data_IF_718549909232
#
_entry.id   IF_718549909232
#
_cell.length_a   1.000
_cell.length_b   1.000
_cell.length_c   1.000
_cell.angle_alpha   90.00
_cell.angle_beta   90.00
_cell.angle_gamma   90.00
#
_symmetry.space_group_name_H-M   'P 1'
#
loop_
_entity.id
_entity.type
_entity.pdbx_description
1 polymer ?
#
# COMPACT_ATOMS: atom_id res chain seq x y z
N UNK A 1 16.94 52.10 43.71
CA UNK A 1 17.66 50.92 43.41
C UNK A 1 17.03 49.59 43.46
N UNK A 2 16.22 49.07 42.70
CA UNK A 2 15.67 47.41 42.82
C UNK A 2 15.44 47.20 41.16
N UNK A 3 16.04 46.26 39.87
CA UNK A 3 15.94 45.92 38.97
C UNK A 3 14.87 44.91 39.26
N UNK A 4 14.06 44.76 38.43
CA UNK A 4 13.13 43.63 38.11
C UNK A 4 13.61 43.03 37.44
N UNK A 5 14.62 41.94 36.82
CA UNK A 5 15.54 41.08 35.91
C UNK A 5 13.63 40.17 35.94
N UNK A 6 13.34 40.08 34.90
CA UNK A 6 12.21 39.09 33.85
C UNK A 6 12.93 37.76 33.70
N UNK A 7 13.08 37.30 34.40
CA UNK A 7 13.28 35.74 33.90
C UNK A 7 12.42 35.11 32.35
N UNK A 8 12.97 35.39 31.61
CA UNK A 8 12.38 35.02 30.29
C UNK A 8 12.30 33.17 30.37
N UNK A 9 11.37 32.56 30.63
CA UNK A 9 11.05 30.97 30.45
C UNK A 9 11.23 30.79 28.93
N UNK A 10 12.67 30.64 28.46
CA UNK A 10 12.42 29.69 27.07
C UNK A 10 11.95 28.64 27.00
N UNK A 11 11.15 28.70 25.96
CA UNK A 11 10.37 27.76 25.09
C UNK A 11 11.08 26.48 24.90
N UNK A 12 10.15 25.20 25.49
CA UNK A 12 11.25 24.31 25.15
C UNK A 12 11.59 24.12 23.83
N UNK A 13 12.93 23.65 23.39
CA UNK A 13 12.99 23.19 21.46
C UNK A 13 11.80 22.19 20.88
N UNK A 14 11.18 22.59 19.90
CA UNK A 14 10.28 21.55 19.27
C UNK A 14 11.40 20.75 19.00
N UNK A 15 11.26 19.68 19.79
CA UNK A 15 11.78 18.15 19.00
C UNK A 15 10.84 17.85 17.71
N UNK A 16 11.87 18.00 16.76
CA UNK A 16 11.13 17.55 15.34
C UNK A 16 10.44 16.33 15.30
N UNK A 17 9.27 16.46 15.12
CA UNK A 17 8.26 15.09 15.25
C UNK A 17 8.44 14.13 14.46
N UNK A 18 9.35 13.40 14.89
CA UNK A 18 9.97 12.44 14.25
C UNK A 18 8.64 11.17 13.86
N UNK A 19 8.58 10.67 12.79
CA UNK A 19 7.32 9.88 12.37
C UNK A 19 8.17 8.64 12.08
N UNK A 20 7.20 7.55 12.61
CA UNK A 20 7.24 6.30 12.94
C UNK A 20 6.91 5.39 11.86
N UNK A 21 5.37 5.45 11.14
CA UNK A 21 4.83 4.94 10.41
C UNK A 21 3.97 6.11 9.67
N UNK A 22 3.52 5.24 8.44
CA UNK A 22 2.51 5.90 7.29
C UNK A 22 1.68 4.80 6.65
N UNK A 23 0.79 5.48 6.83
CA UNK A 23 -0.53 4.18 5.22
C UNK A 23 -1.14 5.37 4.79
N UNK A 24 -2.03 4.49 3.81
CA UNK A 24 -2.58 5.68 3.48
C UNK A 24 -4.42 4.49 2.78
N UNK A 25 -5.31 4.42 4.00
CA UNK A 25 -6.05 3.61 3.66
C UNK A 25 -6.63 3.83 2.98
N UNK A 26 -7.18 4.85 2.36
CA UNK A 26 -8.30 5.27 1.62
C UNK A 26 -8.03 6.63 0.64
N UNK A 27 -8.81 7.00 -0.68
CA UNK A 27 -8.76 8.12 -1.41
C UNK A 27 -10.54 8.68 -0.73
N UNK A 28 -10.13 9.74 -1.22
CA UNK A 28 -11.93 11.05 -1.58
C UNK A 28 -11.75 11.50 -2.88
N UNK A 29 -12.48 11.48 -3.24
CA UNK A 29 -13.13 12.43 -4.46
C UNK A 29 -13.58 13.76 -4.29
N UNK A 30 -12.88 15.02 -3.99
CA UNK A 30 -12.98 16.30 -2.99
C UNK A 30 -13.22 17.75 -4.12
N UNK A 31 -14.39 18.22 -4.94
CA UNK A 31 -14.61 18.87 -6.12
C UNK A 31 -13.68 18.32 -7.36
N UNK A 32 -13.82 17.17 -7.33
CA UNK A 32 -13.65 16.27 -9.01
C UNK A 32 -11.87 15.90 -8.86
N UNK A 33 -11.16 16.06 -7.54
CA UNK A 33 -9.86 15.54 -7.35
C UNK A 33 -9.99 14.48 -6.69
N UNK A 34 -9.11 13.48 -7.10
CA UNK A 34 -8.50 12.53 -6.09
C UNK A 34 -7.60 12.79 -5.05
N UNK A 35 -8.03 12.79 -3.63
CA UNK A 35 -6.95 13.22 -2.40
C UNK A 35 -7.01 11.86 -1.60
N UNK A 36 -5.95 11.19 -1.69
CA UNK A 36 -5.34 10.78 -1.08
C UNK A 36 -5.36 10.69 0.48
N UNK A 37 -6.09 9.89 1.59
CA UNK A 37 -6.24 10.00 2.81
C UNK A 37 -4.99 9.61 3.38
N UNK A 38 -3.94 10.29 3.87
CA UNK A 38 -2.55 9.80 4.31
C UNK A 38 -2.99 9.50 5.69
N UNK A 39 -2.38 8.67 6.67
CA UNK A 39 -2.72 8.63 8.15
C UNK A 39 -1.10 8.85 8.64
N UNK A 40 -0.81 9.31 9.63
CA UNK A 40 0.68 9.21 10.11
C UNK A 40 0.89 9.27 11.49
N UNK A 41 1.85 8.16 11.98
CA UNK A 41 1.66 8.13 13.05
C UNK A 41 3.66 8.95 13.89
N UNK A 42 3.23 9.69 14.33
CA UNK A 42 4.41 10.16 14.91
C UNK A 42 4.75 9.99 16.37
N UNK A 43 5.70 10.69 16.99
CA UNK A 43 6.42 10.08 18.34
C UNK A 43 4.87 9.54 19.45
N UNK A 44 4.38 11.01 19.50
CA UNK A 44 3.07 10.75 20.64
C UNK A 44 1.99 11.10 20.05
N UNK A 45 1.65 11.20 18.99
CA UNK A 45 0.00 11.35 18.37
C UNK A 45 0.08 10.67 17.50
N UNK A 46 -0.99 10.70 16.49
CA UNK A 46 -1.20 10.30 14.91
C UNK A 46 -2.15 11.51 14.53
N UNK A 47 -2.14 11.71 13.38
CA UNK A 47 -2.73 12.27 12.57
C UNK A 47 -3.05 12.15 11.14
N UNK A 48 -4.24 12.63 10.19
CA UNK A 48 -4.25 12.62 9.11
C UNK A 48 -3.67 13.43 7.74
N UNK A 49 -3.29 13.69 6.96
CA UNK A 49 -3.09 14.78 5.75
C UNK A 49 -4.06 14.23 4.27
N UNK A 50 -4.61 15.42 3.72
CA UNK A 50 -5.32 15.20 2.38
C UNK A 50 -3.95 15.15 1.39
N UNK A 51 -4.11 14.25 0.15
CA UNK A 51 -3.08 15.04 -0.89
C UNK A 51 -3.18 14.33 -1.74
N UNK A 52 -2.94 14.99 -2.69
CA UNK A 52 -3.19 14.80 -4.28
C UNK A 52 -2.37 14.26 -5.07
N UNK A 53 -1.93 13.59 -5.90
CA UNK A 53 -0.81 13.06 -6.41
C UNK A 53 -0.04 14.22 -6.62
N UNK A 54 0.00 15.71 -7.51
CA UNK A 54 0.53 16.47 -7.82
C UNK A 54 1.42 16.88 -6.96
N UNK A 55 0.61 16.77 -5.33
CA UNK A 55 1.57 17.27 -4.37
C UNK A 55 2.78 16.30 -4.25
N UNK A 56 2.25 14.96 -3.93
CA UNK A 56 3.21 13.77 -3.77
C UNK A 56 4.15 14.17 -4.85
N UNK A 57 4.11 14.26 -6.29
CA UNK A 57 5.19 14.70 -7.39
C UNK A 57 6.32 15.88 -7.52
N UNK A 58 5.22 16.82 -6.43
CA UNK A 58 6.20 18.20 -6.17
C UNK A 58 7.05 17.91 -4.97
N UNK A 59 6.98 17.09 -3.90
CA UNK A 59 7.07 16.64 -2.74
C UNK A 59 8.37 15.30 -3.51
N UNK A 60 8.34 14.79 -4.46
CA UNK A 60 9.44 13.57 -4.53
C UNK A 60 10.38 14.47 -5.32
N UNK A 61 10.14 15.59 -6.07
CA UNK A 61 10.79 16.41 -6.83
C UNK A 61 11.85 16.84 -4.94
N UNK A 62 11.54 17.96 -4.83
CA UNK A 62 12.29 18.01 -3.00
C UNK A 62 12.70 16.66 -2.56
N UNK A 63 12.24 15.91 -2.25
CA UNK A 63 12.85 14.65 -1.73
C UNK A 63 14.32 14.03 -2.18
N UNK A 64 14.12 13.92 -3.48
CA UNK A 64 15.70 13.42 -4.46
C UNK A 64 16.38 14.92 -4.41
N UNK A 65 16.29 16.27 -4.30
CA UNK A 65 17.19 17.28 -4.53
C UNK A 65 17.68 16.99 -2.06
N UNK A 66 16.94 17.00 -1.70
CA UNK A 66 16.89 17.09 -0.32
C UNK A 66 17.92 16.03 -0.28
N UNK A 67 17.61 14.57 -0.18
CA UNK A 67 17.76 13.27 0.29
C UNK A 67 19.35 13.06 -0.85
N UNK A 68 19.30 13.16 -1.81
CA UNK A 68 20.97 12.92 -2.63
C UNK A 68 21.00 11.26 -2.39
N UNK A 69 22.55 11.78 -2.22
CA UNK A 69 22.74 9.79 -1.89
C UNK A 69 22.13 9.31 -0.30
N UNK A 70 21.19 9.74 0.42
CA UNK A 70 20.43 8.84 1.33
C UNK A 70 18.94 8.30 0.32
N UNK A 71 18.97 8.64 -0.43
CA UNK A 71 17.29 8.23 -1.26
C UNK A 71 17.33 6.78 -1.46
N UNK A 72 16.47 6.03 -0.52
CA UNK A 72 16.44 4.48 -0.69
C UNK A 72 16.24 4.30 -2.31
N UNK A 73 17.41 3.24 -2.85
CA UNK A 73 16.87 2.49 -4.07
C UNK A 73 15.81 1.97 -4.22
N UNK A 74 14.95 1.45 -3.59
CA UNK A 74 13.81 0.87 -3.25
C UNK A 74 12.18 1.53 -3.24
N UNK A 75 12.64 3.22 -3.31
CA UNK A 75 11.21 3.66 -3.18
C UNK A 75 11.00 4.51 -4.61
N UNK A 76 10.45 3.65 -5.10
CA UNK A 76 10.23 3.64 -6.59
C UNK A 76 8.85 5.03 -6.62
N UNK A 77 9.14 5.91 -7.00
CA UNK A 77 7.65 7.17 -7.06
C UNK A 77 7.13 6.57 -8.19
N UNK A 78 5.84 6.19 -8.51
CA UNK A 78 4.91 5.93 -9.17
C UNK A 78 4.87 6.79 -10.05
N UNK A 79 4.99 6.79 -11.53
CA UNK A 79 4.86 7.68 -12.94
C UNK A 79 3.45 8.71 -12.62
N UNK A 80 3.72 9.46 -14.03
CA UNK A 80 2.29 10.41 -14.33
C UNK A 80 1.90 9.27 -15.51
N UNK A 81 0.95 8.93 -15.28
CA UNK A 81 -0.16 8.28 -16.30
C UNK A 81 -0.65 9.24 -17.10
N UNK A 82 -0.61 9.00 -18.67
CA UNK A 82 -1.07 10.35 -19.39
C UNK A 82 -2.62 9.96 -19.63
N UNK A 83 -3.49 11.02 -19.63
CA UNK A 83 -4.69 10.96 -19.42
C UNK A 83 -5.67 10.26 -20.41
N UNK A 84 -4.67 10.62 -22.04
CA UNK A 84 -5.34 9.99 -22.63
C UNK A 84 -5.72 8.62 -23.11
N UNK A 85 -5.13 8.07 -22.18
CA UNK A 85 -4.94 6.21 -22.28
C UNK A 85 -5.55 5.69 -20.98
N UNK A 86 -5.66 6.68 -19.43
CA UNK A 86 -5.95 5.58 -18.59
C UNK A 86 -6.99 6.80 -18.15
N UNK A 87 -8.27 6.02 -17.62
CA UNK A 87 -9.34 7.12 -16.96
C UNK A 87 -8.80 7.33 -15.33
N UNK A 88 -8.52 8.38 -15.20
CA UNK A 88 -7.66 8.65 -13.50
C UNK A 88 -8.73 8.56 -12.74
N UNK A 89 -10.02 8.67 -12.75
CA UNK A 89 -10.90 8.30 -11.77
C UNK A 89 -11.63 7.27 -11.62
N UNK A 90 -10.72 6.18 -12.76
CA UNK A 90 -11.55 4.51 -12.18
C UNK A 90 -11.27 4.55 -10.82
N UNK A 91 -11.99 3.84 -10.11
CA UNK A 91 -11.63 3.17 -8.66
C UNK A 91 -10.13 2.09 -8.86
N UNK A 92 -10.37 1.47 -9.71
CA UNK A 92 -8.62 0.56 -9.93
C UNK A 92 -8.01 1.20 -10.00
N UNK A 93 -7.61 2.66 -10.72
CA UNK A 93 -6.47 3.47 -10.81
C UNK A 93 -6.32 4.32 -9.57
N UNK A 94 -7.43 4.56 -9.39
CA UNK A 94 -7.20 4.89 -7.96
C UNK A 94 -6.55 4.23 -6.82
N UNK A 95 -6.65 3.25 -6.63
CA UNK A 95 -6.38 2.11 -5.64
C UNK A 95 -5.10 1.93 -6.18
N UNK A 96 -4.33 1.60 -7.85
CA UNK A 96 -3.62 0.99 -7.88
C UNK A 96 -2.10 2.42 -7.39
N UNK A 97 -2.56 3.32 -7.19
CA UNK A 97 -1.82 4.51 -7.64
C UNK A 97 -1.83 4.48 -5.71
N UNK A 98 -2.56 4.50 -4.97
CA UNK A 98 -2.81 4.47 -3.55
C UNK A 98 -1.63 3.33 -3.08
N UNK A 99 -1.87 2.20 -3.44
CA UNK A 99 -0.92 1.35 -2.70
C UNK A 99 1.05 1.38 -3.49
N UNK A 100 0.98 2.05 -4.53
CA UNK A 100 2.16 2.45 -4.74
C UNK A 100 2.85 3.66 -3.91
N UNK A 101 1.52 5.01 -3.48
CA UNK A 101 2.30 6.09 -2.88
C UNK A 101 2.04 5.49 -1.64
N UNK A 102 2.03 4.63 -0.89
CA UNK A 102 1.79 3.97 0.45
C UNK A 102 3.05 3.66 0.68
N UNK A 103 3.50 2.53 -0.57
CA UNK A 103 4.56 2.05 -0.35
C UNK A 103 5.79 2.85 -0.83
N UNK A 104 6.29 3.94 -1.33
CA UNK A 104 7.03 4.74 -1.81
C UNK A 104 7.15 5.39 -0.33
N UNK A 105 6.09 6.26 0.66
CA UNK A 105 6.10 6.83 1.67
C UNK A 105 6.91 5.66 2.98
N UNK A 106 6.13 4.76 3.20
CA UNK A 106 6.62 3.26 3.82
C UNK A 106 8.38 3.13 3.74
N UNK A 107 9.01 3.39 2.29
CA UNK A 107 9.99 2.96 1.89
C UNK A 107 10.91 4.20 3.07
N UNK A 108 10.42 5.79 2.48
CA UNK A 108 11.10 6.72 2.70
C UNK A 108 10.94 6.87 4.44
N UNK A 109 9.51 6.46 5.36
CA UNK A 109 9.51 6.61 6.47
C UNK A 109 10.61 5.20 7.49
N UNK A 110 11.02 4.40 6.83
CA UNK A 110 12.18 3.41 7.05
C UNK A 110 13.17 3.66 7.23
N UNK A 111 13.79 5.06 6.80
CA UNK A 111 15.14 5.42 6.53
C UNK A 111 14.93 6.45 7.99
N UNK A 112 15.36 6.03 9.04
CA UNK A 112 15.41 6.69 10.32
C UNK A 112 16.01 8.04 10.38
N UNK A 113 16.25 8.53 9.59
CA UNK A 113 17.64 10.28 9.39
C UNK A 113 16.19 10.74 8.20
N UNK A 114 15.84 9.94 7.22
CA UNK A 114 14.61 10.31 6.53
C UNK A 114 13.45 11.00 7.27
N UNK A 115 13.18 9.77 8.03
CA UNK A 115 11.86 9.86 9.31
C UNK A 115 11.90 11.59 9.65
N UNK A 116 12.92 11.60 10.24
CA UNK A 116 13.24 13.27 11.05
C UNK A 116 13.32 14.41 9.83
N UNK A 117 13.68 14.33 8.84
CA UNK A 117 13.89 15.33 8.04
C UNK A 117 13.29 16.40 7.71
N UNK A 118 13.26 17.66 7.15
CA UNK A 118 12.29 18.62 7.73
C UNK A 118 11.93 18.99 7.03
N UNK A 119 11.77 18.45 5.19
CA UNK A 119 11.21 18.54 4.10
C UNK A 119 10.10 17.29 4.07
N UNK A 120 10.35 15.78 4.86
CA UNK A 120 9.58 14.64 4.78
C UNK A 120 8.39 15.42 5.83
N UNK A 121 8.88 15.77 7.19
CA UNK A 121 7.80 16.23 7.82
C UNK A 121 7.08 17.31 8.00
N UNK A 122 7.20 17.95 7.01
CA UNK A 122 6.59 19.17 6.11
C UNK A 122 5.87 18.67 5.65
N UNK A 123 6.11 17.90 4.36
CA UNK A 123 4.94 17.37 3.26
C UNK A 123 3.79 16.18 4.29
N UNK A 124 4.50 15.41 5.45
CA UNK A 124 3.38 14.58 6.12
C UNK A 124 2.63 15.33 7.16
N UNK A 125 3.02 16.58 7.74
CA UNK A 125 2.47 17.81 8.41
C UNK A 125 1.67 18.81 7.97
N UNK A 126 2.02 19.66 6.71
CA UNK A 126 1.27 19.88 5.98
C UNK A 126 -0.34 19.95 6.11
N UNK A 127 -1.44 20.55 6.27
CA UNK A 127 -2.73 20.35 6.32
C UNK A 127 -3.17 18.72 7.26
N UNK A 128 -2.55 19.57 8.83
CA UNK A 128 -2.56 17.95 9.94
C UNK A 128 -4.26 18.20 10.07
N UNK A 129 -4.82 17.08 10.25
CA UNK A 129 -6.74 17.02 10.37
C UNK A 129 -6.35 16.42 11.74
N UNK A 130 -7.23 16.13 12.69
CA UNK A 130 -7.03 15.15 13.99
C UNK A 130 -7.97 13.62 13.25
N UNK A 131 -7.43 12.56 13.22
CA UNK A 131 -7.72 11.36 12.98
C UNK A 131 -8.92 11.00 13.94
N UNK A 132 -10.06 10.92 12.91
CA UNK A 132 -11.11 10.26 13.55
C UNK A 132 -11.41 9.36 13.04
N UNK A 133 -10.28 7.83 13.19
CA UNK A 133 -10.26 6.79 12.84
C UNK A 133 -11.22 6.14 13.18
N UNK A 134 -12.61 5.36 12.42
CA UNK A 134 -13.36 4.15 12.76
C UNK A 134 -12.90 3.52 11.61
N UNK A 135 -11.69 2.89 11.97
CA UNK A 135 -10.78 1.81 11.19
C UNK A 135 -12.09 0.39 11.95
N UNK A 136 -13.17 -0.31 10.52
CA UNK A 136 -13.74 -1.28 11.45
C UNK A 136 -12.89 -3.07 11.27
N UNK A 137 -11.85 -2.99 12.06
CA UNK A 137 -11.60 -4.19 11.89
C UNK A 137 -12.61 -5.09 12.41
N UNK A 138 -12.82 -5.90 11.05
CA UNK A 138 -13.85 -6.80 11.12
C UNK A 138 -12.88 -8.24 11.71
N UNK A 139 -13.35 -8.65 12.38
CA UNK A 139 -12.46 -9.96 13.03
C UNK A 139 -12.19 -11.03 12.29
N UNK A 140 -11.19 -11.99 11.91
CA UNK A 140 -11.30 -12.74 10.63
C UNK A 140 -12.13 -14.05 11.74
N UNK A 141 -13.13 -14.34 10.46
CA UNK A 141 -13.73 -16.48 11.03
C UNK A 141 -12.52 -16.93 11.91
N UNK A 142 -12.96 -17.68 12.37
CA UNK A 142 -12.24 -18.98 13.00
C UNK A 142 -11.76 -20.09 12.03
N UNK A 143 -12.28 -20.40 10.97
CA UNK A 143 -12.86 -21.17 10.31
C UNK A 143 -11.97 -21.04 9.19
N UNK A 144 -10.96 -19.87 9.33
CA UNK A 144 -10.51 -19.31 8.05
C UNK A 144 -8.98 -20.47 8.14
N UNK A 145 -8.38 -21.08 6.85
CA UNK A 145 -7.62 -21.23 7.16
C UNK A 145 -6.36 -20.48 6.68
N UNK A 146 -6.37 -19.39 6.19
CA UNK A 146 -5.33 -18.53 5.70
C UNK A 146 -5.18 -17.33 6.64
N UNK A 147 -4.23 -17.11 7.16
CA UNK A 147 -4.58 -15.87 8.36
C UNK A 147 -3.79 -14.49 7.81
N UNK A 148 -2.67 -14.80 7.03
CA UNK A 148 -1.67 -13.56 6.29
C UNK A 148 -1.19 -14.28 4.92
N UNK A 149 -0.85 -13.02 4.18
CA UNK A 149 -0.24 -13.42 3.12
C UNK A 149 0.22 -12.53 2.32
N UNK A 150 1.78 -12.65 2.21
CA UNK A 150 2.92 -11.74 1.63
C UNK A 150 3.29 -12.42 0.09
N UNK A 151 3.87 -11.02 -0.01
CA UNK A 151 4.54 -11.69 -1.43
C UNK A 151 5.92 -10.96 -1.72
N UNK A 152 7.31 -11.84 -0.39
CA UNK A 152 8.63 -11.17 -0.10
C UNK A 152 9.17 -10.75 -1.48
N UNK A 153 9.58 -11.90 -2.37
CA UNK A 153 10.22 -11.90 -3.51
C UNK A 153 9.61 -12.43 -4.72
N UNK A 154 10.60 -11.63 -5.74
CA UNK A 154 10.18 -12.23 -7.11
C UNK A 154 11.15 -12.98 -7.66
N UNK A 155 11.10 -14.28 -8.57
CA UNK A 155 11.89 -15.10 -9.26
C UNK A 155 11.76 -14.77 -10.78
N UNK A 156 13.09 -14.26 -11.43
CA UNK A 156 12.87 -13.51 -13.00
C UNK A 156 12.87 -15.32 -13.83
N UNK A 157 12.51 -15.62 -14.55
CA UNK A 157 12.95 -16.89 -15.46
C UNK A 157 12.75 -16.03 -16.90
N UNK A 158 13.12 -16.92 -18.41
CA UNK A 158 13.62 -16.19 -19.44
C UNK A 158 12.35 -15.56 -20.03
N UNK A 159 10.75 -16.34 -19.35
CA UNK A 159 9.88 -16.32 -20.30
C UNK A 159 8.60 -15.38 -19.37
N UNK A 160 9.33 -15.23 -17.96
CA UNK A 160 8.19 -15.22 -17.06
C UNK A 160 8.77 -14.74 -15.79
N UNK A 161 7.75 -14.19 -14.47
CA UNK A 161 8.07 -13.77 -13.59
C UNK A 161 7.38 -14.67 -12.52
N UNK A 162 7.86 -15.41 -11.52
CA UNK A 162 6.92 -15.84 -10.29
C UNK A 162 6.95 -15.32 -9.24
N UNK A 163 6.13 -15.20 -8.76
CA UNK A 163 5.81 -14.60 -7.51
C UNK A 163 6.00 -15.58 -6.38
N UNK A 164 6.89 -15.39 -5.17
CA UNK A 164 6.67 -16.45 -4.29
C UNK A 164 5.80 -16.04 -3.04
N UNK A 165 4.61 -16.63 -3.08
CA UNK A 165 3.80 -15.59 -1.93
C UNK A 165 3.49 -17.14 -0.73
N UNK A 166 3.88 -16.04 0.13
CA UNK A 166 4.11 -16.81 1.72
C UNK A 166 3.03 -16.48 2.67
N UNK A 167 2.34 -17.84 2.90
CA UNK A 167 0.69 -17.55 3.52
C UNK A 167 0.97 -18.39 4.71
N UNK A 168 0.41 -17.71 5.84
CA UNK A 168 -0.07 -18.17 7.23
C UNK A 168 -0.94 -18.33 7.48
N UNK A 169 -1.05 -19.66 9.02
CA UNK A 169 -2.13 -19.46 9.38
C UNK A 169 -1.98 -19.96 10.97
N UNK A 170 -1.90 -18.60 11.57
CA UNK A 170 -1.63 -18.47 13.09
C UNK A 170 -1.82 -19.07 13.99
N UNK A 171 -3.02 -19.90 13.60
CA UNK A 171 -4.29 -20.63 14.62
C UNK A 171 -3.32 -22.21 14.36
N UNK A 172 -2.88 -22.21 13.89
CA UNK A 172 -2.00 -23.73 13.58
C UNK A 172 -0.73 -23.95 14.05
N UNK A 173 -0.07 -24.77 14.40
CA UNK A 173 1.31 -25.35 14.89
C UNK A 173 2.07 -24.63 14.27
N UNK A 174 3.46 -24.47 14.83
CA UNK A 174 4.39 -23.42 13.99
C UNK A 174 4.88 -23.89 13.19
N UNK A 175 5.21 -25.29 13.07
CA UNK A 175 5.59 -26.44 12.07
C UNK A 175 4.48 -26.40 11.07
N UNK A 176 3.34 -26.31 10.98
CA UNK A 176 2.64 -26.45 9.61
C UNK A 176 1.86 -25.04 9.43
N UNK A 177 1.87 -23.65 10.21
CA UNK A 177 1.00 -22.73 10.13
C UNK A 177 1.99 -21.91 9.25
N UNK A 178 3.12 -22.37 8.16
CA UNK A 178 3.56 -21.51 7.21
C UNK A 178 3.36 -22.10 5.84
N UNK A 179 3.12 -21.76 5.02
CA UNK A 179 3.94 -22.26 3.35
C UNK A 179 4.08 -21.44 2.18
N UNK A 180 4.75 -21.74 0.95
CA UNK A 180 4.88 -21.15 0.25
C UNK A 180 4.36 -21.81 -1.25
N UNK A 181 3.48 -20.83 -1.91
CA UNK A 181 3.30 -21.18 -3.13
C UNK A 181 4.21 -19.98 -4.19
N UNK A 182 4.65 -20.61 -5.63
CA UNK A 182 4.97 -19.85 -6.65
C UNK A 182 4.31 -20.03 -7.96
N UNK A 183 3.85 -18.75 -7.90
CA UNK A 183 2.80 -18.35 -8.79
C UNK A 183 3.40 -17.51 -10.08
N UNK A 184 2.94 -17.47 -11.23
CA UNK A 184 3.07 -16.42 -12.45
C UNK A 184 1.80 -15.36 -12.10
N UNK A 185 1.91 -14.01 -12.83
CA UNK A 185 0.57 -13.08 -12.79
C UNK A 185 -0.39 -13.68 -13.29
N UNK A 186 -0.12 -14.29 -14.62
CA UNK A 186 -1.51 -14.94 -15.72
C UNK A 186 -2.07 -16.14 -14.40
N UNK A 187 -1.47 -17.00 -13.58
CA UNK A 187 -2.53 -18.04 -13.09
C UNK A 187 -2.94 -17.01 -11.57
N UNK A 188 -2.98 -15.97 -11.37
CA UNK A 188 -3.42 -14.78 -10.02
C UNK A 188 -4.65 -14.60 -10.77
N UNK A 189 -4.40 -14.39 -12.32
CA UNK A 189 -5.68 -13.19 -13.03
C UNK A 189 -6.62 -14.33 -13.85
N UNK A 190 -6.41 -15.88 -13.87
CA UNK A 190 -7.42 -16.90 -13.99
C UNK A 190 -8.00 -16.96 -13.17
N UNK A 191 -7.52 -17.25 -11.86
CA UNK A 191 -7.58 -17.41 -10.23
C UNK A 191 -9.27 -16.63 -10.11
N UNK A 192 -8.64 -15.27 -10.50
CA UNK A 192 -9.40 -14.01 -9.72
C UNK A 192 -10.71 -14.34 -11.06
N UNK A 193 -10.60 -14.53 -12.26
CA UNK A 193 -11.51 -14.70 -13.50
C UNK A 193 -12.44 -15.62 -12.86
N UNK A 194 -12.35 -16.81 -12.49
CA UNK A 194 -12.76 -18.37 -12.30
C UNK A 194 -13.19 -17.74 -11.02
N UNK A 195 -13.28 -17.32 -10.14
CA UNK A 195 -13.96 -16.54 -8.81
C UNK A 195 -14.87 -15.95 -9.34
N UNK A 196 -15.00 -14.45 -9.80
CA UNK A 196 -15.97 -14.11 -10.18
C UNK A 196 -16.39 -14.26 -11.53
N UNK A 197 -16.59 -15.37 -12.45
CA UNK A 197 -17.46 -15.86 -12.80
C UNK A 197 -18.23 -16.88 -11.94
N UNK A 198 -17.79 -17.78 -10.90
CA UNK A 198 -18.67 -18.39 -10.21
C UNK A 198 -19.47 -17.83 -9.03
N UNK A 199 -19.81 -16.13 -8.86
CA UNK A 199 -20.53 -15.59 -8.29
C UNK A 199 -21.09 -14.24 -9.06
N UNK A 200 -20.95 -14.87 -10.71
CA UNK A 200 -21.72 -13.89 -11.43
C UNK A 200 -23.52 -13.85 -10.96
N UNK A 201 -23.73 -14.67 -10.32
CA UNK A 201 -25.28 -14.95 -10.14
C UNK A 201 -25.77 -14.14 -8.62
N UNK A 202 -24.58 -13.85 -8.07
CA UNK A 202 -24.58 -12.89 -7.12
C UNK A 202 -24.03 -12.00 -6.50
N UNK A 203 -24.64 -10.86 -7.41
CA UNK A 203 -24.13 -9.40 -7.58
C UNK A 203 -23.32 -8.59 -6.25
N UNK A 204 -24.27 -8.70 -5.44
CA UNK A 204 -24.25 -8.23 -3.76
C UNK A 204 -22.61 -9.25 -3.20
N UNK A 205 -22.35 -10.79 -3.32
CA UNK A 205 -21.16 -10.80 -3.07
C UNK A 205 -19.93 -10.64 -4.37
N UNK A 206 -20.24 -9.92 -5.45
CA UNK A 206 -19.27 -9.79 -6.55
C UNK A 206 -18.60 -8.44 -6.33
N UNK A 207 -19.59 -7.84 -5.36
CA UNK A 207 -19.11 -5.96 -5.25
C UNK A 207 -18.39 -5.86 -3.66
N UNK A 208 -18.32 -7.10 -3.24
CA UNK A 208 -17.82 -7.58 -2.34
C UNK A 208 -16.20 -7.94 -2.38
N UNK A 209 -15.83 -8.25 -3.24
CA UNK A 209 -14.82 -8.68 -3.79
C UNK A 209 -13.58 -7.55 -3.93
N UNK A 210 -12.11 -7.49 -3.88
CA UNK A 210 -11.30 -6.48 -4.24
C UNK A 210 -11.44 -6.27 -5.88
N UNK A 211 -10.80 -4.95 -6.02
CA UNK A 211 -10.59 -4.84 -7.83
C UNK A 211 -9.43 -5.79 -8.57
N UNK A 212 -10.05 -6.51 -9.76
CA UNK A 212 -9.02 -7.26 -10.27
C UNK A 212 -7.89 -6.84 -10.23
N UNK A 213 -6.93 -7.65 -10.39
CA UNK A 213 -5.54 -7.42 -10.85
C UNK A 213 -5.12 -6.65 -12.45
N UNK A 214 -5.00 -5.59 -12.98
CA UNK A 214 -5.11 -5.48 -14.18
C UNK A 214 -3.90 -6.04 -15.38
N UNK A 215 -4.40 -6.69 -16.33
CA UNK A 215 -3.35 -7.16 -17.48
C UNK A 215 -2.99 -5.83 -17.80
N UNK A 216 -1.85 -5.66 -18.32
CA UNK A 216 -0.73 -4.75 -18.76
C UNK A 216 -0.51 -5.06 -20.03
N UNK A 217 -0.75 -4.28 -21.20
CA UNK A 217 -0.34 -5.15 -22.73
C UNK A 217 1.29 -5.12 -23.00
N UNK A 218 1.81 -6.14 -23.15
CA UNK A 218 3.57 -6.47 -23.50
C UNK A 218 3.92 -5.51 -24.34
N UNK A 219 2.95 -5.07 -25.31
CA UNK A 219 4.09 -4.25 -26.21
C UNK A 219 4.26 -2.34 -26.08
N UNK A 220 3.60 -2.13 -24.63
CA UNK A 220 3.78 -0.73 -23.74
C UNK A 220 4.34 -0.96 -22.66
N UNK A 221 5.14 -2.07 -22.14
CA UNK A 221 5.34 -2.73 -20.81
C UNK A 221 5.91 -3.75 -21.16
N UNK A 222 7.38 -3.00 -20.89
CA UNK A 222 8.53 -4.82 -20.17
C UNK A 222 8.07 -5.20 -19.25
N UNK A 223 7.84 -6.63 -18.84
CA UNK A 223 7.29 -7.37 -17.81
C UNK A 223 8.30 -8.01 -17.30
N UNK A 224 9.61 -7.69 -18.16
CA UNK A 224 10.84 -8.22 -17.30
C UNK A 224 11.65 -6.71 -16.44
N UNK A 225 11.17 -5.39 -16.51
CA UNK A 225 11.65 -4.52 -15.98
C UNK A 225 11.59 -4.59 -14.48
N UNK A 226 12.85 -4.56 -13.75
CA UNK A 226 12.31 -4.57 -12.67
C UNK A 226 11.51 -3.59 -11.42
N UNK A 227 11.67 -2.35 -12.16
CA UNK A 227 10.38 -1.86 -11.48
C UNK A 227 8.78 -1.83 -11.65
N UNK A 228 8.93 -2.59 -13.14
CA UNK A 228 7.32 -3.45 -13.32
C UNK A 228 6.93 -4.33 -12.36
N UNK A 229 8.04 -5.20 -12.38
CA UNK A 229 8.23 -6.46 -11.43
C UNK A 229 7.34 -5.93 -10.16
N UNK A 230 8.46 -5.03 -9.04
CA UNK A 230 8.06 -4.38 -8.47
C UNK A 230 6.56 -4.21 -7.69
N UNK A 231 6.52 -2.89 -8.75
CA UNK A 231 4.89 -2.67 -8.90
C UNK A 231 3.85 -3.29 -8.77
N UNK A 232 4.41 -4.43 -9.62
CA UNK A 232 2.93 -5.51 -9.64
C UNK A 232 3.12 -5.83 -8.42
N UNK A 233 4.27 -6.61 -7.76
CA UNK A 233 4.58 -7.45 -6.76
C UNK A 233 3.86 -6.76 -5.84
N UNK A 234 3.42 -5.48 -5.28
CA UNK A 234 2.88 -4.57 -4.30
C UNK A 234 1.24 -4.91 -4.64
N UNK A 235 1.04 -4.91 -5.84
CA UNK A 235 -0.26 -4.82 -6.25
C UNK A 235 -0.75 -6.04 -5.76
N UNK A 236 -0.60 -6.90 -6.68
CA UNK A 236 -0.62 -8.78 -6.67
C UNK A 236 -0.66 -8.65 -4.48
N UNK A 237 0.39 -8.23 -3.88
CA UNK A 237 0.32 -8.91 -2.60
C UNK A 237 -0.88 -7.84 -1.88
N UNK A 238 -1.11 -6.35 -2.21
CA UNK A 238 -2.59 -5.78 -1.68
C UNK A 238 -3.83 -6.45 -2.33
N UNK A 239 -3.57 -6.72 -3.17
CA UNK A 239 -5.17 -7.71 -3.33
C UNK A 239 -5.01 -8.92 -3.42
N UNK A 240 -3.98 -9.81 -2.62
CA UNK A 240 -4.55 -11.16 -2.47
C UNK A 240 -4.35 -10.67 -0.72
N UNK A 241 -3.97 -9.68 0.30
CA UNK A 241 -4.59 -9.35 1.33
C UNK A 241 -5.95 -8.88 1.84
N UNK A 242 -6.37 -8.22 0.73
CA UNK A 242 -7.67 -7.87 0.41
C UNK A 242 -8.50 -9.08 0.47
N UNK A 243 -8.06 -10.00 -0.47
CA UNK A 243 -8.65 -11.42 -0.80
C UNK A 243 -8.83 -11.72 0.39
N UNK A 244 -8.07 -12.36 1.40
CA UNK A 244 -8.41 -13.50 2.35
C UNK A 244 -9.09 -12.54 3.73
N UNK A 245 -9.06 -11.05 3.32
CA UNK A 245 -10.21 -10.36 4.22
C UNK A 245 -11.32 -10.50 3.49
N UNK A 246 -12.37 -11.09 2.40
CA UNK A 246 -13.06 -11.33 1.61
C UNK A 246 -13.42 -12.40 2.12
N UNK A 247 -15.03 -12.73 3.00
CA UNK A 247 -15.29 -14.40 3.50
C UNK A 247 -15.76 -15.20 2.38
N UNK A 248 -16.43 -14.49 1.33
CA UNK A 248 -16.69 -15.18 0.48
C UNK A 248 -15.72 -15.72 0.09
N UNK A 249 -14.48 -15.15 -0.80
CA UNK A 249 -13.59 -15.20 -1.45
C UNK A 249 -12.51 -16.46 -0.85
N UNK A 250 -12.12 -16.18 0.56
CA UNK A 250 -11.13 -17.33 1.27
C UNK A 250 -11.93 -18.41 1.32
N UNK A 251 -13.52 -18.35 1.38
CA UNK A 251 -14.03 -19.97 1.61
C UNK A 251 -14.61 -20.50 -0.06
N UNK A 252 -14.07 -20.11 -1.12
CA UNK A 252 -14.16 -20.55 -2.48
C UNK A 252 -12.71 -21.31 -2.47
N UNK A 253 -13.44 -23.10 -2.69
CA UNK A 253 -12.47 -23.91 -3.20
C UNK A 253 -11.33 -23.36 -4.48
N UNK A 254 -11.73 -22.63 -5.58
CA UNK A 254 -10.85 -21.93 -6.52
C UNK A 254 -9.99 -21.07 -5.70
N UNK A 255 -10.28 -20.52 -4.85
CA UNK A 255 -8.96 -19.69 -3.62
C UNK A 255 -8.20 -20.32 -3.15
N UNK A 256 -8.54 -21.35 -2.43
CA UNK A 256 -8.12 -22.42 -1.48
C UNK A 256 -7.03 -23.03 -2.58
N UNK A 257 -7.28 -23.84 -3.32
CA UNK A 257 -6.51 -24.49 -4.10
C UNK A 257 -5.33 -23.89 -4.83
N UNK A 258 -5.71 -22.47 -5.30
CA UNK A 258 -4.97 -21.71 -5.86
C UNK A 258 -3.68 -21.30 -4.82
N UNK A 259 -4.03 -21.51 -3.58
CA UNK A 259 -3.37 -20.84 -2.12
C UNK A 259 -2.72 -22.14 -1.56
N UNK A 260 -3.22 -23.33 -2.31
CA UNK A 260 -2.25 -23.89 -1.84
C UNK A 260 -2.62 -25.05 -0.94
N UNK A 261 -4.10 -24.72 0.01
CA UNK A 261 -4.45 -25.27 0.47
C UNK A 261 -5.64 -26.25 0.26
N UNK A 262 -5.33 -27.80 0.98
CA UNK A 262 -5.89 -29.02 0.76
C UNK A 262 -6.52 -29.79 1.66
#
# INVERSE_FOLDING_TARGET
MTTLEAESKGLPPQEKEAIKSVSIPSAKVIDGNVHYVVQVQGAFNAWCVLKRYSAFEEAHKEFVDAFKSSFPSGAVFPPKKIKLFQNHSSPEFIEERRVLLENYLRKLVAVKNLAKHSVLTAFLTKGKQKLDIKEKDEAMPEDVEITDVSIPATRIMSDHVLYQIDLVNERKRKTYSKWCVLKRFTQIYEMDQKLRQSLAEDPEKLATLPPAPQKKPKLLHDHMDPTFIESRRILLQNYLKKLIKCHVAIRSLIVLEFLGVQ
#
